data_IF_457074098165
#
_entry.id   IF_457074098165
#
_cell.length_a   1.000
_cell.length_b   1.000
_cell.length_c   1.000
_cell.angle_alpha   90.00
_cell.angle_beta   90.00
_cell.angle_gamma   90.00
#
_symmetry.space_group_name_H-M   'P 1'
#
loop_
_entity.id
_entity.type
_entity.pdbx_description
1 polymer ?
#
# COMPACT_ATOMS: atom_id res chain seq x y z
N UNK A 1 6.22 -6.83 27.08
CA UNK A 1 6.31 -5.31 26.48
C UNK A 1 6.07 -4.56 27.17
N UNK A 2 6.69 -4.12 27.64
CA UNK A 2 6.64 -2.96 28.70
C UNK A 2 5.89 -1.76 27.75
N UNK A 3 5.43 -1.06 28.21
CA UNK A 3 4.38 0.55 27.74
C UNK A 3 5.36 1.46 27.29
N UNK A 4 6.70 1.44 28.12
CA UNK A 4 8.11 1.65 27.99
C UNK A 4 8.66 1.67 26.88
N UNK A 5 8.59 0.23 26.63
CA UNK A 5 9.25 0.18 24.83
C UNK A 5 8.98 0.85 23.89
N UNK A 6 7.39 0.51 24.03
CA UNK A 6 6.39 1.59 23.18
C UNK A 6 6.51 2.74 22.65
N UNK A 7 6.38 3.25 23.95
CA UNK A 7 6.76 4.97 23.66
C UNK A 7 8.21 5.18 23.37
N UNK A 8 8.93 4.63 23.52
CA UNK A 8 10.29 4.72 22.71
C UNK A 8 10.48 4.63 21.12
N UNK A 9 9.39 3.50 20.80
CA UNK A 9 9.17 2.93 19.44
C UNK A 9 8.71 4.30 18.36
N UNK A 10 7.66 4.80 19.37
CA UNK A 10 6.92 6.36 18.53
C UNK A 10 7.52 7.30 18.62
N UNK A 11 8.87 7.43 19.71
CA UNK A 11 9.97 8.73 18.60
C UNK A 11 10.39 8.60 17.25
N UNK A 12 10.16 7.38 16.73
CA UNK A 12 10.54 7.20 15.09
C UNK A 12 9.00 8.49 14.29
N UNK A 13 8.54 8.61 14.42
CA UNK A 13 7.62 9.31 14.79
C UNK A 13 7.51 10.51 13.93
N UNK A 14 8.67 11.64 15.00
CA UNK A 14 9.26 12.66 15.04
C UNK A 14 10.49 12.85 14.33
N UNK A 15 11.66 11.84 14.55
CA UNK A 15 12.79 11.73 13.89
C UNK A 15 12.58 11.00 12.42
N UNK A 16 12.03 10.43 12.13
CA UNK A 16 12.45 9.26 10.99
C UNK A 16 11.03 9.85 10.08
N UNK A 17 9.95 9.82 10.71
CA UNK A 17 8.54 9.93 9.86
C UNK A 17 8.05 8.60 9.83
N UNK A 18 8.37 7.36 10.05
CA UNK A 18 8.01 5.87 9.88
C UNK A 18 8.79 4.81 10.34
N UNK A 19 8.10 3.68 10.71
CA UNK A 19 8.92 2.58 11.79
C UNK A 19 7.81 1.24 11.17
N UNK A 20 8.85 0.11 11.51
CA UNK A 20 8.09 -1.29 11.15
C UNK A 20 7.15 -1.91 12.26
N UNK A 21 5.89 -2.20 12.24
CA UNK A 21 5.75 -2.88 13.29
C UNK A 21 5.86 -4.31 12.91
N UNK A 22 6.21 -4.74 14.29
CA UNK A 22 6.42 -6.26 14.24
C UNK A 22 5.46 -7.00 15.27
N UNK A 23 5.08 -8.29 14.87
CA UNK A 23 4.43 -8.99 15.80
C UNK A 23 2.93 -8.35 16.00
N UNK A 24 2.18 -7.58 14.99
CA UNK A 24 0.90 -6.32 14.82
C UNK A 24 -0.34 -7.68 15.22
N UNK A 25 -0.06 -9.35 15.60
CA UNK A 25 -1.18 -10.25 15.55
C UNK A 25 -2.09 -10.80 14.26
N UNK A 26 -1.46 -9.90 12.50
CA UNK A 26 -2.36 -10.04 11.64
C UNK A 26 -1.87 -11.18 11.35
N UNK A 27 -2.84 -12.13 11.19
CA UNK A 27 -2.42 -13.75 10.71
C UNK A 27 -1.31 -13.23 9.16
N UNK A 28 -0.31 -14.56 9.18
CA UNK A 28 0.56 -14.67 8.09
C UNK A 28 0.31 -14.98 6.66
N UNK A 29 -1.14 -15.95 6.92
CA UNK A 29 -2.26 -16.15 5.96
C UNK A 29 -2.72 -15.26 4.81
N UNK A 30 -3.19 -14.10 5.68
CA UNK A 30 -3.89 -12.41 5.31
C UNK A 30 -2.58 -12.35 4.78
N UNK A 31 -1.67 -12.07 4.62
CA UNK A 31 -0.68 -11.39 3.90
C UNK A 31 -0.38 -11.77 3.14
N UNK A 32 -0.23 -13.19 3.10
CA UNK A 32 0.24 -13.83 1.78
C UNK A 32 -1.31 -14.05 0.81
N UNK A 33 -2.23 -14.10 0.97
CA UNK A 33 -3.28 -14.29 0.31
C UNK A 33 -3.34 -12.79 -0.41
N UNK A 34 -3.18 -11.98 0.03
CA UNK A 34 -3.46 -10.32 0.09
C UNK A 34 -2.28 -10.37 -1.51
N UNK A 35 -1.40 -10.57 -0.85
CA UNK A 35 -0.04 -10.61 -2.06
C UNK A 35 -0.03 -11.43 -3.03
N UNK A 36 -0.94 -12.74 -2.76
CA UNK A 36 -1.03 -13.73 -4.26
C UNK A 36 -1.86 -13.17 -5.12
N UNK A 37 -3.40 -12.39 -4.57
CA UNK A 37 -4.50 -11.53 -4.97
C UNK A 37 -4.39 -10.29 -6.01
N UNK A 38 -3.40 -9.30 -5.12
CA UNK A 38 -2.67 -8.65 -5.72
C UNK A 38 -1.87 -8.78 -6.82
N UNK A 39 -1.08 -9.95 -6.88
CA UNK A 39 -0.12 -9.98 -7.76
C UNK A 39 -1.26 -10.47 -9.53
N UNK A 40 -2.01 -11.96 -9.12
CA UNK A 40 -3.22 -11.93 -9.87
C UNK A 40 -3.61 -11.14 -10.62
N UNK A 41 -4.26 -10.37 -10.11
CA UNK A 41 -5.11 -9.07 -10.45
C UNK A 41 -3.87 -8.16 -11.61
N UNK A 42 -2.96 -8.13 -11.36
CA UNK A 42 -1.75 -6.78 -11.80
C UNK A 42 -1.25 -7.89 -13.17
N UNK A 43 -0.86 -9.01 -13.23
CA UNK A 43 -0.49 -10.17 -14.17
C UNK A 43 -1.73 -10.00 -15.42
N UNK A 44 -2.78 -9.72 -15.06
CA UNK A 44 -4.43 -9.57 -15.97
C UNK A 44 -3.84 -8.39 -17.21
N UNK A 45 -4.49 -8.92 -18.14
CA UNK A 45 -4.43 -7.94 -19.20
C UNK A 45 -4.78 -6.95 -19.22
N UNK A 46 -4.47 -5.79 -19.64
CA UNK A 46 -4.82 -4.43 -19.68
C UNK A 46 -6.46 -4.10 -19.29
N UNK A 47 -6.75 -4.45 -20.17
CA UNK A 47 -8.50 -4.61 -20.37
C UNK A 47 -9.09 -5.00 -19.31
N UNK A 48 -8.82 -6.22 -18.93
CA UNK A 48 -9.58 -6.41 -17.31
C UNK A 48 -9.46 -5.83 -16.21
N UNK A 49 -8.26 -4.71 -16.34
CA UNK A 49 -7.73 -4.09 -15.32
C UNK A 49 -8.12 -3.15 -15.53
N UNK A 50 -8.80 -2.40 -16.89
CA UNK A 50 -9.18 -1.12 -16.67
C UNK A 50 -11.01 -1.65 -16.59
N UNK A 51 -11.69 -2.66 -16.44
CA UNK A 51 -13.07 -2.55 -16.00
C UNK A 51 -13.17 -1.98 -14.39
N UNK A 52 -12.00 -1.87 -13.79
CA UNK A 52 -12.28 -1.06 -12.08
C UNK A 52 -11.52 0.15 -12.52
N UNK A 53 -11.66 0.75 -14.24
CA UNK A 53 -10.42 1.97 -13.89
C UNK A 53 -10.99 3.35 -13.07
N UNK A 54 -10.90 4.01 -12.35
CA UNK A 54 -10.72 4.84 -11.55
C UNK A 54 -11.30 6.12 -12.78
N UNK A 55 -12.30 7.07 -12.24
CA UNK A 55 -12.39 8.02 -12.70
C UNK A 55 -12.20 9.52 -12.16
N UNK A 56 -13.13 10.49 -12.57
CA UNK A 56 -12.69 11.92 -11.83
C UNK A 56 -14.08 12.16 -10.67
N UNK A 57 -14.86 11.06 -11.12
CA UNK A 57 -16.04 11.11 -10.55
C UNK A 57 -15.73 10.37 -9.15
N UNK A 58 -15.20 8.99 -9.42
CA UNK A 58 -15.11 7.86 -8.73
C UNK A 58 -13.39 7.72 -8.67
N UNK A 59 -12.72 8.01 -7.12
CA UNK A 59 -11.14 8.06 -7.08
C UNK A 59 -10.85 6.34 -6.72
N UNK A 60 -11.93 5.87 -6.27
CA UNK A 60 -11.27 4.23 -6.68
C UNK A 60 -11.17 3.28 -7.74
N UNK A 61 -10.25 2.11 -6.99
CA UNK A 61 -9.79 1.72 -8.41
C UNK A 61 -8.49 1.70 -9.33
N UNK A 62 -8.51 0.80 -10.60
CA UNK A 62 -7.01 0.82 -11.01
C UNK A 62 -6.69 1.86 -12.07
N UNK A 63 -5.49 2.52 -12.54
CA UNK A 63 -5.13 3.67 -12.76
C UNK A 63 -3.80 3.20 -13.46
N UNK A 64 -3.63 3.74 -14.76
CA UNK A 64 -2.73 3.16 -15.67
C UNK A 64 -2.31 4.43 -16.39
N UNK A 65 -2.78 5.83 -16.16
CA UNK A 65 -2.05 6.92 -16.69
C UNK A 65 -0.92 7.59 -15.37
N UNK A 66 0.49 8.06 -16.70
CA UNK A 66 1.33 8.44 -16.02
C UNK A 66 0.94 10.02 -15.71
N UNK A 67 0.69 10.43 -14.31
CA UNK A 67 1.21 11.47 -13.88
C UNK A 67 2.78 12.02 -13.17
N UNK A 68 3.49 11.02 -13.26
CA UNK A 68 4.85 11.21 -12.85
C UNK A 68 5.99 12.06 -13.82
N UNK A 69 5.14 11.79 -15.38
CA UNK A 69 6.44 12.40 -15.75
C UNK A 69 6.65 14.08 -15.74
N UNK A 70 7.33 14.38 -14.89
CA UNK A 70 7.29 15.57 -14.79
C UNK A 70 7.95 16.50 -16.08
N UNK A 71 6.59 17.61 -16.48
CA UNK A 71 7.58 18.45 -17.01
C UNK A 71 8.49 19.21 -16.41
N UNK A 72 9.64 18.99 -16.74
CA UNK A 72 10.88 19.20 -16.49
C UNK A 72 10.78 21.24 -16.46
N UNK A 73 10.84 21.94 -15.62
CA UNK A 73 11.17 22.56 -15.50
C UNK A 73 12.49 23.50 -15.96
#
# INVERSE_FOLDING_TARGET
MAVEDVVDQVHACKDWGFFQVFNHGVPLESRERLMTVAKRFFDQPMEEKRKVRRDEVDPQGYFDNELTNNVKD
#
